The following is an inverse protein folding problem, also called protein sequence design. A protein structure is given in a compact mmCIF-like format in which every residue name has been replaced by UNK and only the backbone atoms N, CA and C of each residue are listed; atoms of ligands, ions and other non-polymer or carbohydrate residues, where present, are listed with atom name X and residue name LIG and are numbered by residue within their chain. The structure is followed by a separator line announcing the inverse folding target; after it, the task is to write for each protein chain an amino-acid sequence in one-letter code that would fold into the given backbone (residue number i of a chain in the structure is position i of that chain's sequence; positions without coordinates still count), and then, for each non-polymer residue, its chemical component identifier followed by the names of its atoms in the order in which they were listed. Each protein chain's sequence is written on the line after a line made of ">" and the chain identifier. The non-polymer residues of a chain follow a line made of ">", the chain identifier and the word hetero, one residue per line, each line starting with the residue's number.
data_IF_086151315853
#
_entry.id   IF_086151315853
#
_cell.length_a   1.000
_cell.length_b   1.000
_cell.length_c   1.000
_cell.angle_alpha   90.00
_cell.angle_beta   90.00
_cell.angle_gamma   90.00
#
_symmetry.space_group_name_H-M   'P 1'
#
loop_
_entity.id
_entity.type
_entity.pdbx_description
1 polymer ?
#
# COMPACT_ATOMS: atom_id res chain seq x y z
N UNK A 1 5.25 24.01 14.42
CA UNK A 1 4.16 24.07 13.52
C UNK A 1 5.04 23.57 11.94
N UNK A 2 4.33 22.76 11.09
CA UNK A 2 4.74 22.74 10.31
C UNK A 2 4.65 23.43 8.64
N UNK A 3 5.94 23.80 8.11
CA UNK A 3 4.92 24.43 6.69
C UNK A 3 3.96 24.12 5.77
N UNK A 4 3.18 24.48 5.83
CA UNK A 4 1.28 24.19 5.02
C UNK A 4 1.15 24.91 3.42
N UNK A 5 1.09 23.97 2.59
CA UNK A 5 0.93 24.86 1.58
C UNK A 5 -0.57 24.18 1.04
N UNK A 6 -1.14 24.80 -0.02
CA UNK A 6 -2.34 24.81 -0.63
C UNK A 6 -2.52 24.18 -1.87
N UNK A 7 -0.86 24.08 -2.33
CA UNK A 7 -0.62 23.77 -3.68
C UNK A 7 0.23 23.03 -4.03
N UNK A 8 -0.11 21.58 -4.59
CA UNK A 8 1.40 20.66 -4.49
C UNK A 8 2.79 20.53 -5.06
N UNK A 9 2.46 21.35 -6.59
CA UNK A 9 3.30 21.91 -6.76
C UNK A 9 4.77 23.32 -5.90
N UNK A 10 3.67 24.06 -5.37
CA UNK A 10 4.82 24.71 -4.21
C UNK A 10 5.37 24.01 -3.25
N UNK A 11 4.79 22.85 -2.74
CA UNK A 11 4.73 21.74 -1.49
C UNK A 11 6.32 20.62 -1.96
N UNK A 12 5.97 20.73 -3.68
CA UNK A 12 7.21 20.13 -3.93
C UNK A 12 8.23 21.11 -4.84
N UNK A 13 8.25 22.71 -4.65
CA UNK A 13 9.44 23.22 -5.19
C UNK A 13 10.21 23.09 -4.68
N UNK A 14 11.85 22.88 -5.13
CA UNK A 14 12.86 22.93 -4.81
C UNK A 14 12.98 21.11 -4.17
N UNK A 15 12.44 20.19 -4.02
CA UNK A 15 12.58 18.88 -4.02
C UNK A 15 12.74 18.21 -4.99
N UNK A 16 11.94 18.43 -6.23
CA UNK A 16 11.76 17.39 -7.32
C UNK A 16 13.60 17.91 -8.33
N UNK A 17 13.59 16.78 -8.21
CA UNK A 17 15.15 16.81 -9.13
C UNK A 17 15.21 15.46 -10.07
N UNK A 18 15.98 15.46 -11.17
CA UNK A 18 16.10 13.96 -11.69
C UNK A 18 17.11 13.03 -10.62
N UNK A 19 17.19 12.25 -11.01
CA UNK A 19 17.89 11.05 -10.67
C UNK A 19 17.59 10.50 -9.42
N UNK A 20 16.26 10.90 -8.32
CA UNK A 20 15.99 11.18 -7.51
C UNK A 20 15.55 9.77 -6.94
N UNK A 21 15.04 9.15 -5.54
CA UNK A 21 14.49 7.96 -5.04
C UNK A 21 13.84 8.77 -4.65
N UNK A 22 12.46 8.08 -4.97
CA UNK A 22 10.78 8.41 -4.37
C UNK A 22 10.30 7.30 -3.21
N UNK A 23 10.39 7.52 -2.50
CA UNK A 23 9.10 6.55 -1.57
C UNK A 23 7.26 6.89 -1.96
N UNK A 24 6.41 6.36 -2.37
CA UNK A 24 5.38 6.33 -2.27
C UNK A 24 4.46 5.70 -1.91
N UNK A 25 3.82 6.53 -1.62
CA UNK A 25 2.66 5.04 -0.91
C UNK A 25 1.28 5.28 -1.20
N UNK A 26 0.62 3.98 -0.54
CA UNK A 26 -0.72 3.81 -1.48
C UNK A 26 -0.40 1.97 -1.50
N UNK A 27 -1.49 1.54 -2.09
CA UNK A 27 -1.74 0.11 -2.64
C UNK A 27 -3.12 -0.09 -3.10
N UNK A 28 -2.94 -0.52 -4.67
CA UNK A 28 -3.40 0.05 -5.72
C UNK A 28 -3.79 1.43 -5.94
N UNK A 29 -4.88 1.58 -6.12
CA UNK A 29 -5.16 3.01 -5.92
C UNK A 29 -5.94 3.58 -4.74
N UNK A 30 -5.48 2.86 -3.47
CA UNK A 30 -6.14 3.14 -2.20
C UNK A 30 -5.57 3.77 -1.78
N UNK A 31 -5.28 5.39 -1.08
CA UNK A 31 -4.94 5.75 -0.36
C UNK A 31 -3.12 6.07 -0.92
N UNK A 32 -3.37 6.74 -2.52
CA UNK A 32 -2.23 6.99 -3.45
C UNK A 32 -1.86 8.54 -2.98
N UNK A 33 -0.83 9.05 -3.37
CA UNK A 33 -0.40 10.60 -3.40
C UNK A 33 -0.98 11.52 -4.77
N UNK A 34 -2.21 11.38 -5.11
CA UNK A 34 -2.31 11.33 -6.04
C UNK A 34 -2.29 13.16 -6.63
N UNK A 35 -2.04 13.81 -5.70
CA UNK A 35 -1.87 15.50 -6.47
C UNK A 35 -0.08 15.51 -6.15
N UNK A 36 0.66 15.20 -5.10
CA UNK A 36 1.77 15.31 -4.98
C UNK A 36 2.68 14.03 -6.58
N UNK A 37 1.97 13.34 -6.70
CA UNK A 37 2.10 12.17 -8.12
C UNK A 37 2.30 13.34 -9.45
N UNK A 38 1.15 13.94 -9.57
CA UNK A 38 0.77 15.09 -10.72
C UNK A 38 1.64 15.95 -10.73
N UNK A 39 1.75 17.14 -9.20
CA UNK A 39 2.50 17.35 -9.29
C UNK A 39 4.36 17.02 -9.82
N UNK A 40 5.03 15.90 -9.20
CA UNK A 40 6.19 15.41 -10.01
C UNK A 40 6.10 15.04 -11.21
N UNK A 41 4.94 14.75 -11.95
CA UNK A 41 5.14 14.35 -13.30
C UNK A 41 5.01 15.88 -13.80
N UNK A 42 4.48 17.12 -13.81
CA UNK A 42 4.48 18.10 -13.96
C UNK A 42 5.39 19.25 -14.03
N UNK A 43 6.70 18.81 -13.28
CA UNK A 43 7.64 19.14 -12.49
C UNK A 43 8.84 18.64 -14.23
N UNK A 44 8.34 17.53 -14.25
CA UNK A 44 9.66 16.65 -15.72
C UNK A 44 10.90 16.39 -15.13
N UNK A 45 10.50 15.62 -13.92
CA UNK A 45 12.04 15.17 -13.44
C UNK A 45 11.92 13.67 -13.84
N UNK A 46 13.00 13.11 -13.86
CA UNK A 46 13.21 11.81 -14.93
C UNK A 46 14.52 10.93 -14.56
N UNK A 47 14.70 10.09 -15.05
CA UNK A 47 15.28 8.95 -14.00
C UNK A 47 15.60 8.46 -12.69
N UNK A 48 13.78 8.43 -12.35
CA UNK A 48 13.38 8.45 -11.32
C UNK A 48 13.71 6.59 -10.58
N UNK A 49 14.02 6.66 -9.34
CA UNK A 49 14.43 5.37 -8.59
C UNK A 49 12.50 5.64 -7.87
N UNK A 50 11.66 4.80 -8.31
CA UNK A 50 10.59 4.87 -7.29
C UNK A 50 9.91 3.77 -6.21
N UNK A 51 9.51 3.65 -5.19
CA UNK A 51 9.78 2.44 -4.10
C UNK A 51 8.41 2.74 -4.21
N UNK A 52 7.24 1.76 -4.30
CA UNK A 52 6.40 1.65 -4.25
C UNK A 52 5.43 0.59 -4.25
N UNK A 53 4.52 0.22 -3.34
CA UNK A 53 4.10 -1.48 -3.61
C UNK A 53 3.51 -1.62 -4.85
N UNK A 54 2.56 -0.29 -5.65
CA UNK A 54 2.34 -1.21 -7.10
C UNK A 54 2.32 -0.03 -7.78
N UNK A 55 2.13 0.33 -9.17
CA UNK A 55 2.44 1.78 -10.23
C UNK A 55 1.30 2.21 -10.34
N UNK A 56 0.11 1.75 -9.52
CA UNK A 56 -1.49 2.34 -9.90
C UNK A 56 -1.75 1.51 -11.20
N UNK A 57 -2.76 2.35 -12.05
CA UNK A 57 -2.99 1.87 -13.20
C UNK A 57 -2.65 2.78 -14.27
N UNK A 58 -2.66 2.00 -15.74
CA UNK A 58 -2.01 3.21 -16.93
C UNK A 58 -2.23 4.77 -17.02
N UNK A 59 -3.36 4.84 -16.33
CA UNK A 59 -4.18 6.01 -16.43
C UNK A 59 -4.15 7.12 -15.52
N UNK A 60 -3.81 6.11 -13.99
CA UNK A 60 -3.69 6.87 -12.63
C UNK A 60 -2.96 6.67 -11.37
N UNK A 61 -2.17 7.73 -10.53
CA UNK A 61 -1.18 7.44 -9.82
C UNK A 61 0.03 7.21 -10.85
N UNK A 62 1.03 6.68 -9.95
CA UNK A 62 2.08 5.99 -10.82
C UNK A 62 1.99 6.37 -11.88
N UNK A 63 1.24 5.70 -12.93
CA UNK A 63 0.89 5.47 -14.20
C UNK A 63 0.78 6.49 -14.80
N UNK A 64 0.84 7.64 -14.31
CA UNK A 64 1.28 8.99 -15.26
C UNK A 64 2.53 9.03 -15.16
N UNK A 65 3.72 8.63 -14.44
CA UNK A 65 4.94 8.87 -14.40
C UNK A 65 5.51 7.82 -15.56
N UNK A 66 4.91 7.00 -15.54
CA UNK A 66 4.70 5.85 -16.97
C UNK A 66 5.04 6.34 -18.23
N UNK A 67 3.81 6.94 -18.15
CA UNK A 67 3.33 7.75 -19.58
C UNK A 67 4.58 8.50 -20.12
N UNK A 68 4.67 9.35 -19.11
CA UNK A 68 5.74 10.04 -19.45
C UNK A 68 7.33 9.67 -19.19
N UNK A 69 7.82 8.71 -18.68
CA UNK A 69 8.95 8.19 -18.91
C UNK A 69 9.60 8.53 -18.13
N UNK A 70 8.72 8.93 -16.95
CA UNK A 70 9.71 9.72 -16.17
C UNK A 70 10.75 8.44 -15.09
N UNK A 71 9.96 7.95 -15.03
CA UNK A 71 10.48 6.34 -13.83
C UNK A 71 11.60 5.66 -14.78
N UNK A 72 12.83 5.25 -14.15
CA UNK A 72 13.90 4.42 -14.69
C UNK A 72 14.01 3.21 -14.08
N UNK A 73 13.55 3.36 -13.04
CA UNK A 73 13.64 2.03 -11.92
C UNK A 73 12.34 1.91 -10.69
N UNK A 74 11.82 1.16 -10.98
CA UNK A 74 10.61 0.10 -9.54
C UNK A 74 11.09 -0.73 -9.08
N UNK A 75 10.95 -0.35 -7.62
CA UNK A 75 11.20 -1.40 -6.53
C UNK A 75 10.07 -1.44 -5.89
N UNK A 76 9.18 -2.77 -6.19
CA UNK A 76 7.83 -2.98 -5.97
C UNK A 76 7.60 -4.53 -5.54
N UNK A 77 6.56 -4.89 -4.88
CA UNK A 77 6.16 -6.13 -4.68
C UNK A 77 5.25 -6.75 -5.52
N UNK A 78 4.52 -6.03 -6.48
CA UNK A 78 3.28 -6.33 -7.79
C UNK A 78 3.52 -5.44 -8.67
N UNK A 79 3.28 -5.36 -10.13
CA UNK A 79 3.26 -4.53 -10.90
C UNK A 79 1.74 -4.55 -11.43
N UNK A 80 1.07 -5.15 -10.73
CA UNK A 80 -0.12 -4.92 -11.30
C UNK A 80 -1.11 -5.26 -12.64
N UNK A 81 -2.41 -4.79 -12.58
CA UNK A 81 -2.60 -4.34 -14.11
C UNK A 81 -2.53 -2.84 -14.68
N UNK A 82 -0.93 -2.94 -15.12
CA UNK A 82 -0.72 -1.83 -15.67
C UNK A 82 -0.13 -2.30 -17.32
N UNK A 83 -0.50 -2.38 -18.05
CA UNK A 83 0.04 -2.87 -19.08
C UNK A 83 1.16 -2.07 -20.18
N UNK A 84 1.19 -0.91 -19.87
CA UNK A 84 2.28 0.19 -20.22
C UNK A 84 3.46 -0.71 -18.84
N UNK A 85 3.03 -0.30 -17.75
CA UNK A 85 4.61 -0.86 -16.87
C UNK A 85 5.06 -2.51 -17.59
N UNK A 86 4.10 -3.05 -18.32
CA UNK A 86 4.54 -4.62 -18.23
C UNK A 86 5.47 -4.64 -19.64
N UNK A 87 5.06 -3.31 -20.39
CA UNK A 87 5.90 -3.53 -22.28
C UNK A 87 6.79 -2.67 -21.72
N UNK A 88 6.90 -1.67 -20.68
CA UNK A 88 8.35 -0.88 -20.79
C UNK A 88 9.01 -1.94 -19.74
N UNK A 89 8.62 -2.57 -18.72
CA UNK A 89 9.83 -3.41 -18.50
C UNK A 89 10.48 -5.11 -19.87
N UNK A 90 9.02 -5.34 -20.06
CA UNK A 90 9.82 -6.15 -21.08
C UNK A 90 10.57 -5.70 -22.10
N UNK A 91 10.40 -4.82 -22.97
CA UNK A 91 11.30 -3.77 -23.79
C UNK A 91 12.46 -3.35 -22.90
N UNK A 92 13.07 -3.50 -22.28
CA UNK A 92 14.10 -2.83 -21.24
C UNK A 92 14.20 -2.02 -21.12
N UNK A 93 13.14 -0.79 -21.34
CA UNK A 93 13.51 0.96 -20.84
C UNK A 93 12.94 0.72 -19.31
N UNK A 94 11.94 0.54 -18.60
CA UNK A 94 11.97 0.21 -17.03
C UNK A 94 13.40 -1.17 -16.43
N UNK A 95 13.65 -0.71 -15.42
CA UNK A 95 14.48 -1.22 -14.68
C UNK A 95 12.74 -2.12 -13.36
N UNK A 96 13.12 -3.10 -13.24
CA UNK A 96 11.97 -3.83 -11.54
C UNK A 96 13.05 -4.61 -11.28
N UNK A 97 12.60 -4.25 -9.99
CA UNK A 97 13.43 -4.84 -8.36
C UNK A 97 12.10 -5.26 -7.88
N UNK A 98 12.11 -6.61 -7.93
CA UNK A 98 10.58 -7.32 -7.87
C UNK A 98 11.03 -7.57 -6.35
N UNK A 99 10.12 -7.16 -5.04
CA UNK A 99 10.30 -7.15 -3.69
C UNK A 99 9.14 -7.73 -2.73
N UNK A 100 9.34 -8.99 -2.26
CA UNK A 100 8.48 -9.66 -1.63
C UNK A 100 7.70 -8.14 -0.79
N UNK A 101 6.31 -8.04 -0.96
CA UNK A 101 5.27 -7.37 -0.29
C UNK A 101 5.70 -6.46 1.32
N UNK A 102 5.47 -7.72 1.74
CA UNK A 102 6.43 -7.90 3.78
C UNK A 102 8.02 -7.26 3.56
N UNK A 103 8.47 -7.66 2.99
CA UNK A 103 9.86 -7.10 2.49
C UNK A 103 9.99 -5.92 2.04
N UNK A 104 9.16 -5.59 1.68
CA UNK A 104 9.19 -4.06 0.88
C UNK A 104 9.01 -3.15 2.16
N UNK A 105 7.81 -3.59 2.89
CA UNK A 105 7.36 -2.88 3.91
C UNK A 105 8.18 -2.87 4.71
N UNK A 106 8.80 -3.72 5.31
CA UNK A 106 9.79 -3.97 6.38
C UNK A 106 11.32 -3.34 6.57
N UNK A 107 11.75 -3.03 4.83
CA UNK A 107 13.02 -2.15 4.48
C UNK A 107 12.83 -0.82 4.57
N UNK A 108 11.56 -0.41 4.17
CA UNK A 108 11.35 0.92 4.75
C UNK A 108 11.02 1.58 6.04
N UNK A 109 10.68 0.55 6.74
CA UNK A 109 10.29 0.42 8.31
C UNK A 109 11.34 0.61 8.86
N UNK A 110 12.37 -0.31 8.65
CA UNK A 110 14.06 -0.76 9.42
C UNK A 110 14.88 0.60 8.58
N UNK A 111 14.77 1.08 7.31
CA UNK A 111 15.33 2.53 6.66
C UNK A 111 15.05 3.56 7.59
N UNK A 112 13.78 3.92 7.79
CA UNK A 112 13.56 4.89 8.95
C UNK A 112 13.98 4.35 10.30
N UNK A 113 13.87 3.71 10.58
CA UNK A 113 14.66 2.84 12.50
C UNK A 113 16.02 3.05 12.23
N UNK A 114 17.02 3.34 10.99
CA UNK A 114 18.60 3.33 10.87
C UNK A 114 19.08 1.71 11.48
N UNK A 115 18.08 1.25 11.02
CA UNK A 115 18.26 -0.36 10.97
C UNK A 115 18.82 -0.64 9.04
N UNK A 116 20.46 -0.75 9.43
CA UNK A 116 20.68 -0.82 7.95
C UNK A 116 20.38 -2.20 6.89
N UNK A 117 20.35 -3.23 7.28
CA UNK A 117 19.96 -4.69 7.00
C UNK A 117 19.11 -5.53 8.27
N UNK A 118 18.08 -5.95 7.66
CA UNK A 118 17.37 -7.28 8.57
C UNK A 118 17.24 -8.91 8.46
N UNK A 119 17.01 -9.71 8.45
CA UNK A 119 16.60 -11.08 7.93
C UNK A 119 15.63 -11.71 8.07
N UNK A 120 14.81 -12.04 7.15
CA UNK A 120 13.69 -12.58 7.10
C UNK A 120 13.84 -13.77 6.26
N UNK A 121 12.76 -14.60 6.52
CA UNK A 121 12.48 -16.09 5.60
C UNK A 121 11.97 -15.77 4.23
N UNK A 122 10.94 -14.46 4.00
CA UNK A 122 10.52 -14.55 3.01
C UNK A 122 11.57 -14.27 1.76
N UNK A 123 11.32 -15.25 0.79
CA UNK A 123 12.73 -15.41 -0.51
C UNK A 123 13.31 -16.28 -0.54
N UNK A 124 13.55 -17.07 0.52
CA UNK A 124 14.25 -18.34 1.14
C UNK A 124 13.70 -19.57 0.22
N UNK A 125 14.70 -19.66 -0.55
CA UNK A 125 14.21 -21.33 -1.85
C UNK A 125 13.56 -20.51 -3.18
N UNK A 126 14.35 -19.29 -3.14
CA UNK A 126 13.33 -18.73 -4.59
C UNK A 126 14.19 -17.64 -5.01
N UNK A 127 14.05 -17.69 -6.24
CA UNK A 127 15.51 -16.56 -7.11
C UNK A 127 15.58 -15.41 -6.66
N UNK A 128 14.51 -15.18 -6.02
CA UNK A 128 14.75 -14.12 -5.18
C UNK A 128 15.67 -13.69 -4.04
N UNK A 129 16.43 -14.55 -3.78
CA UNK A 129 17.48 -15.11 -2.77
C UNK A 129 18.90 -15.15 -3.18
N UNK A 130 18.88 -14.99 -4.45
CA UNK A 130 20.21 -15.25 -5.53
C UNK A 130 21.13 -14.26 -4.97
N UNK A 131 22.44 -14.56 -4.75
CA UNK A 131 23.01 -13.47 -4.54
C UNK A 131 22.96 -12.69 -3.23
N UNK A 132 22.22 -13.65 -2.56
CA UNK A 132 22.02 -12.17 -1.51
C UNK A 132 22.70 -13.37 -0.30
N UNK A 133 23.10 -12.58 1.17
CA UNK A 133 23.48 -12.89 2.20
C UNK A 133 22.62 -14.17 2.99
N UNK A 134 23.00 -15.55 3.04
CA UNK A 134 21.65 -16.20 4.16
C UNK A 134 22.57 -16.49 5.63
N UNK A 135 22.05 -16.39 6.47
CA UNK A 135 21.99 -16.98 7.86
C UNK A 135 20.73 -17.72 8.50
N UNK A 136 21.40 -18.82 9.20
CA UNK A 136 20.79 -19.70 9.84
C UNK A 136 20.28 -19.04 11.09
N UNK A 137 19.30 -19.53 11.74
CA UNK A 137 18.61 -19.74 13.46
C UNK A 137 17.59 -20.29 13.74
N UNK A 138 17.85 -20.85 14.43
CA UNK A 138 17.06 -22.13 14.94
C UNK A 138 17.43 -23.65 14.21
N UNK A 139 18.08 -23.54 13.48
CA UNK A 139 17.72 -24.74 12.31
C UNK A 139 16.86 -23.92 11.03
N UNK A 140 16.62 -23.26 10.83
CA UNK A 140 16.06 -22.41 9.47
C UNK A 140 17.05 -20.61 8.90
N UNK A 141 17.08 -21.20 7.81
CA UNK A 141 17.61 -20.34 6.59
C UNK A 141 17.06 -19.01 6.62
N UNK A 142 17.59 -18.29 6.55
CA UNK A 142 16.87 -16.30 6.15
C UNK A 142 17.77 -15.73 5.23
N UNK A 143 17.20 -14.98 4.38
CA UNK A 143 17.56 -13.88 3.78
C UNK A 143 18.12 -12.71 4.33
N UNK A 144 19.42 -12.08 4.40
CA UNK A 144 19.36 -10.34 4.83
C UNK A 144 18.90 -9.74 3.56
N UNK A 145 18.13 -8.78 3.96
CA UNK A 145 17.98 -7.88 2.87
C UNK A 145 18.15 -6.32 3.77
N UNK A 146 18.97 -5.46 2.72
CA UNK A 146 18.80 -4.17 3.12
C UNK A 146 17.67 -3.20 3.27
N UNK A 147 17.97 -2.49 4.15
CA UNK A 147 16.70 -1.71 4.78
C UNK A 147 16.64 -0.43 3.13
N UNK A 148 15.63 0.10 2.92
CA UNK A 148 15.97 1.48 2.07
C UNK A 148 15.68 2.64 2.87
N UNK A 149 15.91 3.89 2.13
CA UNK A 149 15.70 5.05 2.35
C UNK A 149 15.84 5.80 1.17
N UNK A 150 15.32 6.63 1.05
CA UNK A 150 14.76 7.61 -0.05
C UNK A 150 14.94 8.96 0.24
N UNK A 151 15.09 9.82 -0.77
CA UNK A 151 15.72 11.47 -0.93
C UNK A 151 14.21 11.93 -0.60
N UNK A 152 12.88 11.63 -1.24
CA UNK A 152 11.14 12.31 -0.73
C UNK A 152 10.92 11.23 -0.59
N UNK A 153 9.43 11.40 -0.30
CA UNK A 153 9.05 10.60 0.63
C UNK A 153 7.24 11.15 0.19
N UNK A 154 6.26 10.61 -0.63
CA UNK A 154 5.24 11.52 -1.29
C UNK A 154 4.23 10.26 -0.12
N UNK A 155 3.45 10.80 0.55
CA UNK A 155 2.58 10.48 1.59
C UNK A 155 1.14 10.81 1.24
N UNK A 156 0.12 9.81 1.33
CA UNK A 156 -1.62 10.44 1.58
C UNK A 156 -1.95 10.26 2.80
N UNK A 157 -2.26 10.99 3.62
CA UNK A 157 -3.16 10.81 5.08
C UNK A 157 -4.64 11.61 5.18
N UNK A 158 -5.19 11.25 5.33
CA UNK A 158 -7.00 12.27 5.87
C UNK A 158 -6.69 12.85 6.48
N UNK A 159 -6.34 13.14 7.67
CA UNK A 159 -6.14 14.10 8.59
C UNK A 159 -4.62 14.44 9.17
N UNK A 160 -4.37 16.15 9.22
CA UNK A 160 -3.28 16.32 9.66
C UNK A 160 -3.41 17.55 10.77
N UNK A 161 -2.83 17.13 11.60
CA UNK A 161 -2.66 18.59 12.71
C UNK A 161 -1.30 19.79 12.09
N UNK A 162 -1.58 21.03 12.40
CA UNK A 162 -0.47 22.19 12.36
C UNK A 162 0.52 21.54 12.98
N UNK A 163 1.02 20.77 13.78
CA UNK A 163 2.21 19.86 13.83
C UNK A 163 2.75 18.77 13.09
N UNK A 164 2.26 18.76 12.47
CA UNK A 164 2.48 17.33 11.35
C UNK A 164 1.74 15.73 11.48
N UNK A 165 0.88 15.86 13.13
CA UNK A 165 0.78 14.68 13.28
C UNK A 165 -0.24 14.38 12.04
N UNK A 166 -0.34 12.86 11.58
CA UNK A 166 -1.02 12.39 10.63
C UNK A 166 -2.09 11.16 11.16
N UNK A 167 -3.16 11.03 10.85
CA UNK A 167 -4.18 10.14 10.81
C UNK A 167 -4.59 9.45 9.60
N UNK A 168 -4.70 8.24 9.12
CA UNK A 168 -5.16 8.03 8.28
C UNK A 168 -6.50 7.38 8.44
N UNK A 169 -7.26 6.87 7.02
CA UNK A 169 -8.42 6.26 6.99
C UNK A 169 -8.53 5.08 6.60
N UNK A 170 -9.07 3.73 7.31
CA UNK A 170 -9.26 2.67 7.28
C UNK A 170 -8.06 2.08 6.27
N UNK A 171 -7.98 1.34 5.30
CA UNK A 171 -6.96 0.52 4.42
C UNK A 171 -6.20 1.70 4.03
N UNK A 172 -6.46 2.59 3.61
CA UNK A 172 -5.64 3.59 3.32
C UNK A 172 -3.76 4.07 3.25
N UNK A 173 -4.01 3.75 5.00
CA UNK A 173 -2.84 3.70 5.70
C UNK A 173 -1.56 2.79 4.67
N UNK A 174 -1.41 1.25 4.89
CA UNK A 174 -1.32 0.71 4.35
C UNK A 174 0.38 1.14 4.21
N UNK A 175 1.28 1.20 3.00
CA UNK A 175 2.41 1.67 2.52
C UNK A 175 2.84 3.44 3.28
N UNK A 176 1.74 4.37 3.31
CA UNK A 176 1.73 5.24 4.08
C UNK A 176 2.85 6.01 5.00
N UNK A 177 2.80 4.83 6.05
CA UNK A 177 3.46 5.19 7.56
C UNK A 177 4.78 4.82 7.06
N UNK A 178 5.02 3.72 6.58
CA UNK A 178 6.31 3.68 5.94
C UNK A 178 7.20 4.40 5.37
N UNK A 179 6.38 5.08 4.37
CA UNK A 179 7.08 5.82 3.21
C UNK A 179 7.71 7.00 4.24
N UNK A 180 6.62 7.57 4.65
CA UNK A 180 6.82 8.30 5.76
C UNK A 180 7.84 8.79 6.50
N UNK A 181 8.25 6.96 6.78
CA UNK A 181 9.40 7.25 7.86
C UNK A 181 11.24 7.08 7.13
N UNK A 182 10.61 6.58 6.04
CA UNK A 182 12.14 6.15 5.03
C UNK A 182 12.37 7.52 4.30
N UNK A 183 11.67 8.36 4.03
CA UNK A 183 12.02 9.36 3.50
C UNK A 183 12.94 10.28 3.80
N UNK A 184 13.80 11.18 3.48
CA UNK A 184 14.86 11.99 3.83
C UNK A 184 14.19 13.38 3.90
N UNK A 185 13.07 13.94 3.44
CA UNK A 185 12.11 14.40 3.33
C UNK A 185 10.89 13.75 2.90
N UNK A 186 9.72 14.09 3.68
CA UNK A 186 8.76 13.77 3.56
C UNK A 186 7.25 15.06 3.06
N UNK A 187 6.77 14.75 2.24
CA UNK A 187 5.73 15.53 2.17
C UNK A 187 4.08 14.74 2.22
N UNK A 188 3.35 15.31 2.93
CA UNK A 188 2.47 14.54 3.42
C UNK A 188 0.95 15.29 2.51
N UNK A 189 0.41 14.75 1.68
CA UNK A 189 -0.97 15.69 1.27
C UNK A 189 -2.33 14.83 2.28
N UNK A 190 -3.05 15.75 2.55
CA UNK A 190 -3.91 15.59 3.41
C UNK A 190 -5.78 15.90 2.94
N UNK A 191 -6.60 15.66 3.35
CA UNK A 191 -7.90 15.97 3.02
C UNK A 191 -8.16 17.15 3.38
N UNK A 192 -7.92 17.10 5.29
CA UNK A 192 -8.18 18.13 6.23
C UNK A 192 -6.71 18.47 7.19
N UNK A 193 -7.20 19.65 7.76
CA UNK A 193 -5.42 19.98 8.74
C UNK A 193 -6.37 20.47 9.38
N UNK A 194 -6.30 20.16 10.62
CA UNK A 194 -6.72 20.36 11.85
C UNK A 194 -5.94 21.33 12.96
N UNK A 195 -6.19 22.21 14.10
CA UNK A 195 -5.66 23.27 14.69
C UNK A 195 -4.21 21.76 15.90
N UNK A 196 -3.88 22.39 16.05
CA UNK A 196 -2.87 21.50 17.50
C UNK A 196 -3.24 21.47 18.52
N UNK A 197 -3.92 19.84 19.14
CA UNK A 197 -4.17 19.10 19.83
C UNK A 197 -5.96 19.19 19.93
N UNK A 198 -6.14 19.24 18.59
CA UNK A 198 -7.69 18.71 18.11
C UNK A 198 -7.51 17.01 17.62
N UNK A 199 -6.14 16.55 17.23
CA UNK A 199 -6.13 15.21 17.16
C UNK A 199 -5.76 14.76 18.64
N UNK A 200 -6.54 13.60 18.98
CA UNK A 200 -6.23 12.36 20.36
C UNK A 200 -4.71 11.93 20.24
N UNK A 201 -3.73 11.88 20.97
CA UNK A 201 -2.67 11.71 20.69
C UNK A 201 -2.67 10.08 20.40
N UNK A 202 -3.12 9.71 21.41
CA UNK A 202 -3.50 8.32 21.57
C UNK A 202 -3.44 7.70 19.57
N UNK A 203 -4.17 8.40 19.15
CA UNK A 203 -5.04 8.27 17.69
C UNK A 203 -4.04 8.48 16.92
N UNK A 204 -3.29 8.99 16.98
CA UNK A 204 -1.64 9.54 15.98
C UNK A 204 -1.19 8.69 15.19
N UNK A 205 -1.22 8.11 14.24
CA UNK A 205 -0.46 7.20 13.30
C UNK A 205 0.74 7.26 12.87
N UNK A 206 1.03 8.56 12.44
CA UNK A 206 2.30 9.10 11.92
C UNK A 206 2.86 10.44 13.19
N UNK A 207 3.67 10.54 14.01
CA UNK A 207 3.82 11.75 14.59
C UNK A 207 4.85 12.42 13.85
N UNK A 208 4.47 13.75 14.03
CA UNK A 208 4.75 14.84 13.07
C UNK A 208 6.61 15.19 12.90
N UNK A 209 7.14 14.42 13.65
CA UNK A 209 8.49 14.40 13.69
C UNK A 209 9.20 13.51 12.24
N UNK A 210 8.41 12.82 11.77
CA UNK A 210 8.51 12.45 10.65
C UNK A 210 7.88 13.17 8.83
N UNK A 211 7.31 14.23 9.10
CA UNK A 211 6.46 15.04 8.20
C UNK A 211 7.63 15.82 7.88
N UNK A 212 7.91 16.62 6.97
CA UNK A 212 8.67 18.17 6.81
C UNK A 212 7.80 19.17 6.06
N UNK A 213 6.52 18.59 5.04
CA UNK A 213 5.62 19.59 4.75
C UNK A 213 4.19 18.97 4.65
N UNK A 214 3.33 19.83 4.71
CA UNK A 214 1.78 19.75 4.77
C UNK A 214 0.98 20.15 3.42
N UNK A 215 0.51 19.49 2.88
CA UNK A 215 0.01 20.10 1.19
C UNK A 215 -2.02 20.08 1.80
N UNK A 216 -2.44 20.90 1.68
CA UNK A 216 -3.79 20.69 1.88
C UNK A 216 -4.89 20.80 0.65
N UNK A 217 -5.11 19.59 0.00
CA UNK A 217 -5.33 19.57 -1.28
C UNK A 217 -7.10 19.38 -1.02
N UNK A 218 -8.02 19.64 -1.82
CA UNK A 218 -9.52 19.43 -2.41
C UNK A 218 -9.51 18.42 -3.56
N UNK A 219 -10.56 18.18 -4.17
CA UNK A 219 -11.34 17.34 -5.08
C UNK A 219 -10.56 15.86 -5.57
N UNK A 220 -10.18 15.53 -4.01
CA UNK A 220 -10.00 13.98 -4.56
C UNK A 220 -10.42 13.09 -5.92
N UNK A 221 -10.48 12.35 -6.63
CA UNK A 221 -10.75 11.50 -7.39
C UNK A 221 -11.39 10.35 -6.79
N UNK A 222 -10.47 9.49 -5.77
CA UNK A 222 -9.81 8.37 -5.46
C UNK A 222 -10.53 7.40 -6.07
N UNK A 223 -10.27 7.05 -7.32
CA UNK A 223 -11.17 6.15 -8.05
C UNK A 223 -11.17 4.68 -7.46
N UNK A 224 -11.95 4.03 -7.56
CA UNK A 224 -11.88 2.59 -6.95
C UNK A 224 -11.84 1.40 -8.44
N UNK A 225 -10.31 0.67 -8.33
CA UNK A 225 -10.06 -0.47 -8.94
C UNK A 225 -11.10 -1.02 -9.02
N UNK A 226 -11.31 -1.94 -8.42
CA UNK A 226 -12.56 -2.89 -8.34
C UNK A 226 -13.61 -2.77 -7.36
N UNK A 227 -14.49 -1.97 -8.39
CA UNK A 227 -16.10 -1.69 -7.43
C UNK A 227 -16.70 -3.51 -7.40
N UNK A 228 -16.51 -3.47 -6.63
CA UNK A 228 -17.54 -4.82 -6.06
C UNK A 228 -18.70 -4.36 -5.20
N UNK A 229 -19.87 -5.32 -5.22
CA UNK A 229 -21.18 -4.71 -4.85
C UNK A 229 -21.73 -6.38 -3.81
N UNK A 230 -22.22 -6.33 -2.95
CA UNK A 230 -23.12 -7.33 -2.71
C UNK A 230 -23.92 -7.86 -3.68
N UNK A 231 -24.06 -9.44 -4.06
CA UNK A 231 -25.16 -9.53 -5.06
C UNK A 231 -25.03 -9.96 -6.03
N UNK A 232 -23.73 -8.54 -6.73
CA UNK A 232 -23.49 -8.66 -7.83
C UNK A 232 -22.11 -9.95 -8.53
N UNK A 233 -22.66 -10.68 -8.24
CA UNK A 233 -21.33 -11.58 -8.44
C UNK A 233 -21.55 -12.26 -9.55
N UNK A 234 -20.55 -11.51 -10.73
CA UNK A 234 -20.16 -12.21 -11.63
C UNK A 234 -18.70 -12.61 -11.92
N UNK A 235 -18.43 -13.58 -10.62
CA UNK A 235 -17.20 -14.32 -10.51
C UNK A 235 -17.12 -14.35 -12.17
N UNK A 236 -15.70 -13.87 -13.06
CA UNK A 236 -15.15 -13.90 -14.03
C UNK A 236 -14.74 -15.67 -13.71
N UNK A 237 -14.93 -16.71 -14.40
CA UNK A 237 -15.09 -18.13 -14.12
C UNK A 237 -15.24 -19.00 -13.34
N UNK A 238 -16.35 -18.50 -12.54
CA UNK A 238 -17.32 -19.27 -11.82
C UNK A 238 -17.61 -20.61 -12.62
N UNK A 239 -17.44 -21.81 -11.89
CA UNK A 239 -17.88 -23.05 -12.40
C UNK A 239 -18.30 -23.62 -11.32
N UNK A 240 -19.09 -25.00 -11.40
CA UNK A 240 -19.51 -25.67 -10.14
C UNK A 240 -18.13 -26.53 -9.63
N UNK A 241 -17.27 -26.43 -10.70
CA UNK A 241 -15.73 -27.19 -9.72
C UNK A 241 -15.37 -26.08 -8.80
N UNK A 242 -14.99 -25.05 -9.29
CA UNK A 242 -14.75 -23.75 -8.59
C UNK A 242 -15.61 -23.77 -6.82
N UNK A 243 -16.70 -23.59 -6.97
CA UNK A 243 -17.78 -23.28 -6.18
C UNK A 243 -17.39 -25.07 -4.98
N UNK A 244 -17.90 -26.57 -5.53
CA UNK A 244 -17.25 -27.30 -4.88
C UNK A 244 -15.90 -27.28 -4.06
N UNK A 245 -15.18 -26.94 -4.63
CA UNK A 245 -13.70 -26.46 -4.17
C UNK A 245 -13.53 -25.25 -2.84
N UNK A 246 -14.42 -24.45 -3.49
CA UNK A 246 -14.61 -23.95 -1.83
C UNK A 246 -15.24 -23.95 -1.04
N UNK A 247 -16.45 -24.66 -1.02
CA UNK A 247 -17.01 -25.38 -0.18
C UNK A 247 -16.34 -26.40 0.76
N UNK A 248 -15.48 -27.38 -0.11
CA UNK A 248 -14.62 -27.99 0.65
C UNK A 248 -13.39 -27.55 1.45
N UNK A 249 -12.72 -25.98 0.74
CA UNK A 249 -11.66 -25.69 1.59
C UNK A 249 -12.68 -24.79 2.89
N UNK A 250 -13.77 -24.74 2.70
CA UNK A 250 -14.07 -23.96 3.86
C UNK A 250 -14.26 -24.11 4.89
N UNK A 251 -14.07 -25.90 4.86
CA UNK A 251 -14.23 -27.20 6.13
C UNK A 251 -13.05 -26.88 6.74
N UNK A 252 -12.09 -26.53 6.64
CA UNK A 252 -10.50 -25.95 6.88
C UNK A 252 -11.16 -24.81 8.09
N UNK A 253 -11.65 -24.49 8.49
CA UNK A 253 -12.22 -23.32 9.26
C UNK A 253 -12.38 -24.01 10.48
N UNK A 254 -11.64 -23.05 11.61
CA UNK A 254 -12.29 -23.90 12.82
C UNK A 254 -13.07 -22.31 13.60
N UNK A 255 -13.89 -22.54 15.04
CA UNK A 255 -13.90 -21.02 15.45
C UNK A 255 -12.98 -20.77 16.04
N UNK A 256 -12.80 -19.01 16.35
CA UNK A 256 -11.78 -18.33 16.63
C UNK A 256 -10.80 -18.25 15.52
N UNK A 257 -10.74 -18.78 14.37
CA UNK A 257 -9.37 -19.46 13.56
C UNK A 257 -9.12 -17.67 12.80
N UNK A 258 -8.01 -17.19 12.96
CA UNK A 258 -7.71 -15.99 11.44
C UNK A 258 -6.99 -16.58 10.43
N UNK A 259 -7.72 -16.18 9.44
CA UNK A 259 -7.08 -16.62 7.96
C UNK A 259 -6.95 -15.38 7.43
N UNK A 260 -5.94 -15.51 6.27
CA UNK A 260 -5.30 -14.24 5.50
C UNK A 260 -6.15 -15.58 4.07
N UNK A 261 -7.38 -14.57 2.84
CA UNK A 261 -7.94 -15.16 2.04
C UNK A 261 -7.03 -14.71 0.68
N UNK A 262 -6.34 -14.85 0.07
CA UNK A 262 -5.95 -14.40 -1.74
C UNK A 262 -6.56 -14.33 -2.17
N UNK A 263 -6.45 -13.97 -3.08
CA UNK A 263 -7.20 -13.05 -4.07
C UNK A 263 -7.72 -14.51 -5.21
N UNK A 264 -8.83 -14.60 -5.68
CA UNK A 264 -9.71 -15.55 -6.32
C UNK A 264 -10.53 -16.36 -5.96
N UNK A 265 -9.92 -17.56 -6.13
CA UNK A 265 -10.65 -18.84 -5.32
C UNK A 265 -10.83 -18.68 -3.77
N UNK A 266 -9.53 -18.22 -3.12
CA UNK A 266 -9.77 -18.29 -1.65
C UNK A 266 -11.24 -17.43 -0.99
N UNK A 267 -11.13 -15.55 -1.76
CA UNK A 267 -12.28 -14.87 -1.59
C UNK A 267 -13.69 -15.24 -1.52
N UNK A 268 -13.74 -16.29 -2.15
CA UNK A 268 -14.59 -17.54 -2.66
C UNK A 268 -15.30 -18.13 -1.22
N UNK A 269 -14.38 -18.76 -0.88
CA UNK A 269 -14.12 -19.61 0.27
C UNK A 269 -14.67 -19.16 1.84
N UNK A 270 -14.85 -17.39 1.76
CA UNK A 270 -15.49 -16.72 2.79
C UNK A 270 -16.86 -16.89 2.97
N UNK A 271 -17.75 -17.18 1.57
CA UNK A 271 -19.13 -17.05 1.19
C UNK A 271 -19.65 -18.29 2.12
N UNK A 272 -18.77 -19.22 2.13
CA UNK A 272 -19.28 -20.71 2.93
C UNK A 272 -18.58 -21.42 3.88
N UNK A 273 -18.18 -20.17 4.79
CA UNK A 273 -18.14 -20.45 6.22
C UNK A 273 -19.40 -20.69 7.22
N UNK A 274 -19.46 -22.05 7.64
CA UNK A 274 -20.46 -22.21 8.58
C UNK A 274 -21.14 -20.97 9.45
N UNK A 275 -22.34 -20.60 9.50
CA UNK A 275 -22.65 -20.48 10.33
C UNK A 275 -22.47 -20.38 12.13
N UNK A 276 -21.98 -21.51 12.44
CA UNK A 276 -21.82 -21.65 13.96
C UNK A 276 -21.04 -21.35 13.98
N UNK A 277 -19.51 -20.77 13.08
CA UNK A 277 -18.15 -20.74 13.34
C UNK A 277 -17.86 -19.75 13.14
N UNK A 278 -16.86 -18.58 13.92
CA UNK A 278 -16.33 -17.48 13.89
C UNK A 278 -14.87 -17.39 13.16
N UNK A 279 -15.06 -16.90 12.15
CA UNK A 279 -13.34 -16.44 11.31
C UNK A 279 -13.45 -14.95 11.42
N UNK A 280 -12.09 -14.63 12.01
CA UNK A 280 -11.82 -12.96 11.82
C UNK A 280 -10.64 -13.85 10.29
N UNK A 281 -10.82 -12.53 9.40
CA UNK A 281 -10.28 -12.73 8.13
C UNK A 281 -9.55 -11.48 8.03
N UNK A 282 -7.97 -11.78 7.62
CA UNK A 282 -6.63 -10.94 7.67
C UNK A 282 -6.68 -10.65 6.22
N UNK A 283 -6.37 -9.38 5.94
CA UNK A 283 -5.96 -8.18 4.76
C UNK A 283 -4.94 -7.75 4.92
N UNK A 284 -3.53 -8.15 3.69
CA UNK A 284 -2.47 -7.37 3.90
C UNK A 284 -1.85 -6.40 3.64
N UNK A 285 -2.96 -5.72 3.33
CA UNK A 285 -3.19 -4.27 3.00
C UNK A 285 -3.38 -3.43 4.06
N UNK A 286 -3.67 -4.00 5.60
CA UNK A 286 -3.80 -3.58 6.97
C UNK A 286 -5.30 -3.43 7.27
N UNK A 287 -5.87 -4.45 6.95
CA UNK A 287 -7.34 -5.10 8.13
C UNK A 287 -7.61 -6.20 8.44
N UNK A 288 -8.13 -6.18 10.22
CA UNK A 288 -8.26 -7.48 10.27
C UNK A 288 -9.66 -7.38 11.15
N UNK A 289 -10.51 -8.79 10.69
CA UNK A 289 -12.15 -8.20 10.52
C UNK A 289 -12.46 -7.82 9.52
N UNK A 290 -12.17 -8.59 7.96
CA UNK A 290 -13.09 -7.93 6.70
C UNK A 290 -14.27 -8.52 6.58
N UNK A 291 -15.04 -7.45 6.52
CA UNK A 291 -16.69 -7.31 6.39
C UNK A 291 -17.04 -8.35 4.54
N UNK A 292 -18.00 -8.21 4.63
CA UNK A 292 -18.71 -8.58 2.96
C UNK A 292 -18.54 -7.77 2.03
N UNK A 293 -18.48 -7.99 1.09
CA UNK A 293 -18.92 -6.84 0.02
C UNK A 293 -19.61 -5.51 0.04
N UNK A 294 -19.96 -4.30 0.19
CA UNK A 294 -21.02 -3.36 0.55
C UNK A 294 -21.78 -3.52 -0.63
N UNK A 295 -23.46 -3.10 0.26
CA UNK A 295 -24.40 -2.73 -0.58
C UNK A 295 -24.20 -1.78 -1.53
N UNK A 296 -24.88 -1.50 -2.35
CA UNK A 296 -25.05 -0.26 -3.51
C UNK A 296 -25.14 0.99 -2.42
N UNK A 297 -24.03 2.49 -2.30
CA UNK A 297 -23.77 3.28 -1.62
C UNK A 297 -23.11 2.85 -0.37
N UNK A 298 -22.65 1.62 0.26
CA UNK A 298 -21.94 1.63 0.70
C UNK A 298 -20.24 1.21 0.36
N UNK A 299 -20.27 1.66 -0.40
CA UNK A 299 -18.68 1.12 -1.18
C UNK A 299 -17.69 2.99 -0.64
N UNK A 300 -16.76 2.42 -0.36
CA UNK A 300 -15.21 3.33 0.13
C UNK A 300 -14.20 3.07 -0.76
N UNK A 301 -13.54 4.01 -1.56
CA UNK A 301 -12.57 3.63 -1.82
C UNK A 301 -11.07 3.82 -0.39
N UNK A 302 -11.26 4.43 0.34
CA UNK A 302 -10.70 4.02 1.71
C UNK A 302 -10.35 2.14 2.19
N UNK A 303 -11.77 1.74 1.31
CA UNK A 303 -12.03 0.65 2.32
C UNK A 303 -12.25 -0.66 1.09
N UNK A 304 -10.80 -1.37 0.79
CA UNK A 304 -10.89 -2.41 0.16
C UNK A 304 -9.62 -3.58 0.34
N UNK A 305 -9.97 -4.83 0.07
CA UNK A 305 -9.22 -5.97 0.31
C UNK A 305 -7.88 -6.35 -0.48
N UNK A 306 -6.79 -7.38 -0.49
CA UNK A 306 -5.52 -7.00 -1.29
C UNK A 306 -5.98 -7.23 -3.19
N UNK A 307 -7.33 -7.70 -3.36
CA UNK A 307 -7.48 -7.91 -4.89
C UNK A 307 -8.16 -6.33 -4.59
N UNK A 308 -8.11 -5.45 -4.08
CA UNK A 308 -8.17 -3.99 -4.65
C UNK A 308 -9.63 -3.57 -5.03
N UNK A 309 -10.45 -4.92 -4.15
CA UNK A 309 -12.19 -4.87 -4.00
C UNK A 309 -12.56 -3.95 -3.16
N UNK A 310 -13.74 -3.27 -3.34
CA UNK A 310 -14.76 -2.80 -2.36
C UNK A 310 -14.93 -3.99 -1.44
N UNK A 311 -14.99 -3.56 0.16
CA UNK A 311 -15.70 -4.21 1.24
C UNK A 311 -16.04 -3.49 1.90
N UNK A 312 -16.50 -3.89 3.24
CA UNK A 312 -16.72 -3.44 4.96
C UNK A 312 -15.75 -4.36 5.97
N UNK A 313 -15.96 -3.55 6.97
CA UNK A 313 -15.01 -4.34 8.05
C UNK A 313 -16.51 -4.91 8.82
N UNK A 314 -16.12 -5.99 9.72
CA UNK A 314 -16.50 -6.34 11.09
C UNK A 314 -16.58 -5.94 12.49
N UNK A 315 -17.93 -5.71 13.10
CA UNK A 315 -17.75 -4.93 14.33
C UNK A 315 -16.20 -5.63 15.26
N UNK A 316 -15.42 -4.92 15.54
CA UNK A 316 -14.19 -5.79 16.25
C UNK A 316 -13.03 -5.77 15.45
N UNK A 317 -13.10 -4.83 14.10
CA UNK A 317 -12.01 -5.21 13.57
C UNK A 317 -11.28 -4.02 13.66
N UNK A 318 -9.64 -4.05 13.07
CA UNK A 318 -8.64 -2.99 12.92
C UNK A 318 -8.38 -2.63 11.79
N UNK A 319 -7.58 -1.75 12.06
CA UNK A 319 -6.96 -1.02 10.63
C UNK A 319 -5.18 -0.81 10.87
N UNK A 320 -4.10 -0.79 10.02
CA UNK A 320 -2.63 -1.28 10.31
C UNK A 320 -1.67 -0.57 9.31
N UNK A 321 -0.44 -0.64 9.43
CA UNK A 321 -0.20 -0.17 8.77
C UNK A 321 0.64 -1.13 7.75
N UNK A 322 0.82 -1.52 6.38
CA UNK A 322 1.53 -2.66 5.78
C UNK A 322 2.80 -3.36 6.43
N UNK A 323 3.42 -2.03 7.70
CA UNK A 323 4.84 -3.16 7.99
C UNK A 323 4.16 -3.32 9.51
N UNK A 324 2.91 -3.80 10.13
CA UNK A 324 2.52 -4.39 11.08
C UNK A 324 1.46 -5.22 10.49
N UNK A 325 1.42 -5.55 9.25
CA UNK A 325 0.23 -6.35 8.59
C UNK A 325 0.99 -7.41 8.52
N UNK A 326 2.74 -7.55 8.04
CA UNK A 326 3.67 -8.26 7.79
C UNK A 326 4.63 -9.30 9.03
#
# INVERSE_FOLDING_TARGET
>A
MKPIYTDAAEALAGLTRDEMTIAAGGFGLCGIPEHLIKAVRDSGATGLTVVSNNAGVDDFGLGWLLQTRQIKKMISSYVGENKLFEQQFLSGELELELTPQGTLAEKLRAGGAGIPAFFTRTGYGTSLAEGKSLQEFDGREYVMEKSITTDLALVKAWKADKAGNLIFHYTANNFNAACAKAGRITVAEVEEIVEIGELDPHQVHVPGNYVDRLVLCSDYEKPIEQLTLAGKFTLKGFSPAREWQAIRISKEFKNGMYANLGIGMPTLVANYIPDDITVTLHAENGLLGVGPFPQEGGQHPDLINAGKQTITSLPGSSFFSSADSF
#
